data_IF_344963023824
#
_entry.id   IF_344963023824
#
_cell.length_a   1.000
_cell.length_b   1.000
_cell.length_c   1.000
_cell.angle_alpha   90.00
_cell.angle_beta   90.00
_cell.angle_gamma   90.00
#
_symmetry.space_group_name_H-M   'P 1'
#
loop_
_entity.id
_entity.type
_entity.pdbx_description
1 polymer ?
#
# COMPACT_ATOMS: atom_id res chain seq x y z
N UNK A 1 -39.39 22.97 -22.81
CA UNK A 1 -37.99 23.45 -23.18
C UNK A 1 -37.62 22.44 -23.26
N UNK A 2 -36.56 22.08 -24.51
CA UNK A 2 -35.70 20.78 -24.48
C UNK A 2 -34.59 21.43 -23.78
N UNK A 3 -34.13 20.99 -22.35
CA UNK A 3 -32.78 21.40 -21.54
C UNK A 3 -31.65 20.74 -22.57
N UNK A 4 -30.59 21.23 -22.87
CA UNK A 4 -29.33 20.73 -23.81
C UNK A 4 -28.66 20.10 -22.53
N UNK A 5 -28.34 18.89 -22.67
CA UNK A 5 -27.41 18.31 -22.01
C UNK A 5 -25.86 18.97 -22.44
N UNK A 6 -24.64 20.05 -22.08
CA UNK A 6 -23.57 19.83 -22.50
C UNK A 6 -22.83 18.47 -21.68
N UNK A 7 -22.25 18.12 -22.55
CA UNK A 7 -21.35 17.17 -22.46
C UNK A 7 -19.56 17.19 -22.10
N UNK A 8 -19.29 17.72 -21.42
CA UNK A 8 -17.18 18.02 -22.47
C UNK A 8 -16.28 17.40 -21.50
N UNK A 9 -15.87 16.19 -21.85
CA UNK A 9 -15.21 15.48 -20.70
C UNK A 9 -13.67 15.81 -21.15
N UNK A 10 -13.33 15.72 -20.20
CA UNK A 10 -11.71 16.06 -19.74
C UNK A 10 -10.49 14.50 -20.63
N UNK A 11 -10.60 14.56 -21.48
CA UNK A 11 -9.72 12.93 -22.05
C UNK A 11 -8.27 13.87 -22.72
N UNK A 12 -7.09 13.65 -21.65
CA UNK A 12 -5.52 13.59 -21.89
C UNK A 12 -5.23 13.13 -23.09
N UNK A 13 -4.25 13.40 -24.02
CA UNK A 13 -3.89 12.84 -24.94
C UNK A 13 -3.30 11.27 -25.16
N UNK A 14 -2.75 11.14 -24.26
CA UNK A 14 -2.56 9.13 -24.29
C UNK A 14 -3.52 8.57 -24.16
N UNK A 15 -4.80 9.37 -23.89
CA UNK A 15 -5.93 8.63 -24.09
C UNK A 15 -7.11 8.42 -25.21
N UNK A 16 -6.35 9.30 -26.18
CA UNK A 16 -6.59 9.10 -27.85
C UNK A 16 -7.74 7.77 -28.32
N UNK A 17 -6.73 6.36 -27.94
CA UNK A 17 -7.29 5.28 -28.23
C UNK A 17 -8.55 4.72 -27.79
N UNK A 18 -8.98 5.23 -26.74
CA UNK A 18 -10.59 5.31 -26.26
C UNK A 18 -11.01 5.64 -27.12
N UNK A 19 -11.14 6.83 -27.59
CA UNK A 19 -12.18 7.62 -29.14
C UNK A 19 -11.90 6.95 -30.32
N UNK A 20 -11.21 6.00 -30.62
CA UNK A 20 -10.96 5.59 -31.94
C UNK A 20 -12.13 4.42 -32.02
N UNK A 21 -12.73 4.61 -33.39
CA UNK A 21 -13.35 3.10 -33.55
C UNK A 21 -12.75 1.90 -33.31
N UNK A 22 -13.09 0.96 -33.32
CA UNK A 22 -12.74 -0.27 -33.39
C UNK A 22 -12.56 -0.88 -34.50
N UNK A 23 -12.73 -0.27 -35.51
CA UNK A 23 -11.68 -0.40 -36.85
C UNK A 23 -10.78 0.34 -36.72
N UNK A 24 -10.61 1.32 -36.23
CA UNK A 24 -9.57 2.39 -36.58
C UNK A 24 -8.34 1.55 -35.76
N UNK A 25 -8.77 0.78 -34.78
CA UNK A 25 -7.78 0.87 -33.58
C UNK A 25 -7.71 -1.04 -34.25
N UNK A 26 -8.00 -1.85 -34.90
CA UNK A 26 -7.94 -2.80 -35.25
C UNK A 26 -8.34 -3.56 -33.45
N UNK A 27 -9.06 -3.47 -32.87
CA UNK A 27 -8.93 -4.22 -31.46
C UNK A 27 -10.13 -3.75 -30.68
N UNK A 28 -10.74 -5.02 -29.85
CA UNK A 28 -11.69 -4.00 -28.91
C UNK A 28 -11.15 -4.03 -27.69
N UNK A 29 -9.63 -4.82 -27.43
CA UNK A 29 -9.74 -4.41 -26.12
C UNK A 29 -8.71 -3.29 -25.88
N UNK A 30 -8.85 -2.14 -24.92
CA UNK A 30 -7.82 -1.79 -24.44
C UNK A 30 -7.04 -2.04 -22.47
N UNK A 31 -5.78 -1.47 -22.65
CA UNK A 31 -5.20 -1.90 -21.28
C UNK A 31 -4.77 -0.57 -20.97
N UNK A 32 -5.38 -0.09 -19.63
CA UNK A 32 -5.20 1.55 -19.16
C UNK A 32 -4.05 1.26 -18.13
N UNK A 33 -3.03 1.53 -18.35
CA UNK A 33 -2.02 1.32 -17.33
C UNK A 33 -1.40 2.67 -16.63
N UNK A 34 -0.80 2.06 -15.26
CA UNK A 34 -0.08 3.81 -15.18
C UNK A 34 -0.49 3.88 -13.27
N UNK A 35 0.53 5.14 -12.74
CA UNK A 35 0.67 5.23 -11.38
C UNK A 35 -0.59 5.52 -10.78
N UNK A 36 -0.82 5.79 -9.14
CA UNK A 36 -1.71 6.65 -8.70
C UNK A 36 -1.68 7.99 -9.56
N UNK A 37 -2.92 8.83 -9.13
CA UNK A 37 -3.09 9.70 -9.43
C UNK A 37 -2.58 10.20 -11.07
N UNK A 38 -3.01 9.23 -12.07
CA UNK A 38 -2.97 9.23 -13.26
C UNK A 38 -4.20 9.67 -14.15
N UNK A 39 -5.45 9.76 -13.35
CA UNK A 39 -6.49 10.14 -14.20
C UNK A 39 -7.02 8.82 -14.91
N UNK A 40 -6.69 7.50 -14.74
CA UNK A 40 -7.64 6.43 -15.41
C UNK A 40 -8.78 5.97 -15.53
N UNK A 41 -9.24 5.88 -14.45
CA UNK A 41 -10.67 5.69 -14.26
C UNK A 41 -11.87 6.55 -14.21
N UNK A 42 -11.15 7.89 -14.06
CA UNK A 42 -12.10 8.97 -14.06
C UNK A 42 -12.12 9.30 -15.54
N UNK A 43 -10.92 9.45 -16.66
CA UNK A 43 -10.89 9.47 -17.65
C UNK A 43 -12.24 8.41 -18.99
N UNK A 44 -11.53 7.03 -18.32
CA UNK A 44 -12.29 6.07 -18.86
C UNK A 44 -13.97 6.00 -18.72
N UNK A 45 -14.04 6.52 -17.11
CA UNK A 45 -15.62 6.73 -16.97
C UNK A 45 -16.10 8.02 -17.93
N UNK A 46 -15.50 9.08 -17.91
CA UNK A 46 -15.50 10.23 -18.96
C UNK A 46 -15.98 10.22 -20.18
N UNK A 47 -15.09 9.32 -20.92
CA UNK A 47 -15.16 8.39 -22.23
C UNK A 47 -16.60 7.65 -22.33
N UNK A 48 -17.06 6.71 -21.45
CA UNK A 48 -18.14 5.68 -21.44
C UNK A 48 -19.47 6.28 -21.28
N UNK A 49 -19.57 7.93 -20.52
CA UNK A 49 -20.77 8.59 -20.26
C UNK A 49 -21.15 8.99 -21.55
N UNK A 50 -20.58 9.63 -22.01
CA UNK A 50 -20.26 10.09 -23.91
C UNK A 50 -21.46 8.94 -24.16
N UNK A 51 -21.22 7.93 -24.75
CA UNK A 51 -22.38 6.85 -25.50
C UNK A 51 -23.80 6.74 -24.29
N UNK A 52 -23.33 6.66 -23.52
CA UNK A 52 -24.24 6.34 -21.98
C UNK A 52 -25.77 7.27 -22.62
N UNK A 53 -25.00 8.59 -22.28
CA UNK A 53 -25.67 9.53 -22.51
C UNK A 53 -26.80 9.48 -24.27
N UNK A 54 -25.79 9.53 -25.30
CA UNK A 54 -25.79 9.96 -26.49
C UNK A 54 -26.65 8.79 -27.35
N UNK A 55 -26.69 7.58 -26.81
CA UNK A 55 -26.63 6.60 -27.71
C UNK A 55 -27.84 5.31 -26.97
N UNK A 56 -28.68 5.54 -27.73
CA UNK A 56 -29.79 4.67 -27.01
C UNK A 56 -29.81 2.61 -27.23
N UNK A 57 -29.65 2.33 -26.18
CA UNK A 57 -28.97 0.52 -25.47
C UNK A 57 -27.75 0.78 -25.36
N UNK A 58 -27.15 2.06 -25.35
CA UNK A 58 -25.85 1.69 -24.70
C UNK A 58 -25.30 1.67 -23.48
N UNK A 59 -24.82 0.54 -23.24
CA UNK A 59 -24.89 -0.14 -21.16
C UNK A 59 -23.54 0.09 -21.13
N UNK A 60 -23.34 0.67 -19.52
CA UNK A 60 -21.93 -0.03 -19.15
C UNK A 60 -22.16 -1.02 -18.32
N UNK A 61 -20.50 -2.10 -18.23
CA UNK A 61 -20.21 -2.84 -16.82
C UNK A 61 -19.32 -1.90 -16.14
N UNK A 62 -19.33 -2.21 -15.15
CA UNK A 62 -18.64 -1.46 -14.24
C UNK A 62 -18.31 -2.86 -13.62
N UNK A 63 -17.00 -3.29 -13.49
CA UNK A 63 -16.30 -4.56 -13.12
C UNK A 63 -15.01 -4.22 -12.03
N UNK A 64 -15.09 -5.09 -10.93
CA UNK A 64 -13.95 -5.49 -9.55
C UNK A 64 -13.78 -6.64 -9.16
N UNK A 65 -13.14 -6.86 -8.73
CA UNK A 65 -12.85 -8.44 -8.11
C UNK A 65 -14.17 -8.67 -6.97
N UNK A 66 -13.80 -7.55 -5.80
CA UNK A 66 -14.44 -7.20 -5.03
C UNK A 66 -15.72 -6.39 -4.57
N UNK A 67 -17.17 -6.85 -4.25
CA UNK A 67 -18.64 -6.19 -4.12
C UNK A 67 -18.21 -4.85 -3.05
N UNK A 68 -17.82 -5.21 -1.75
CA UNK A 68 -17.23 -4.17 -0.84
C UNK A 68 -16.42 -3.12 -1.45
N UNK A 69 -15.42 -3.19 -2.49
CA UNK A 69 -14.88 -1.97 -2.92
C UNK A 69 -16.10 -0.93 -4.18
N UNK A 70 -17.02 -1.36 -4.45
CA UNK A 70 -17.22 -0.63 -5.69
C UNK A 70 -18.02 0.55 -4.17
N UNK A 71 -18.74 -0.10 -3.54
CA UNK A 71 -19.42 0.90 -2.44
C UNK A 71 -18.60 2.11 -1.85
N UNK A 72 -16.93 2.10 -1.64
CA UNK A 72 -16.16 2.96 -1.46
C UNK A 72 -15.39 3.48 -2.49
N UNK A 73 -15.18 3.02 -3.46
CA UNK A 73 -14.37 3.97 -4.53
C UNK A 73 -15.18 3.97 -6.24
N UNK A 74 -15.15 3.17 -7.01
CA UNK A 74 -15.54 2.95 -7.96
C UNK A 74 -17.19 3.69 -8.73
N UNK A 75 -18.35 3.20 -7.21
CA UNK A 75 -19.62 4.20 -7.26
C UNK A 75 -19.54 4.97 -7.09
N UNK A 76 -19.14 5.87 -5.79
CA UNK A 76 -18.72 7.07 -5.40
C UNK A 76 -18.08 8.09 -6.69
N UNK A 77 -17.39 7.22 -7.15
CA UNK A 77 -16.97 8.09 -8.97
C UNK A 77 -17.40 8.08 -9.40
N UNK A 78 -18.49 7.29 -10.72
CA UNK A 78 -19.30 7.41 -11.39
C UNK A 78 -20.18 8.85 -10.70
N UNK A 79 -20.79 8.35 -9.68
CA UNK A 79 -21.67 9.50 -8.88
C UNK A 79 -21.16 11.11 -9.00
N UNK A 80 -19.90 11.07 -8.51
CA UNK A 80 -18.78 12.31 -8.95
C UNK A 80 -19.51 13.05 -10.34
N UNK A 81 -18.90 12.25 -11.34
CA UNK A 81 -18.80 12.71 -12.50
C UNK A 81 -20.17 12.83 -13.57
N UNK A 82 -21.62 12.39 -13.09
CA UNK A 82 -22.29 12.13 -13.18
C UNK A 82 -23.34 13.82 -12.90
N UNK A 83 -22.62 13.80 -11.10
CA UNK A 83 -22.83 15.27 -10.86
C UNK A 83 -22.03 16.67 -11.22
N UNK A 84 -21.22 16.14 -11.70
CA UNK A 84 -20.25 17.17 -12.50
C UNK A 84 -20.69 17.71 -13.89
N UNK A 85 -21.05 16.73 -14.31
CA UNK A 85 -21.67 17.33 -15.55
C UNK A 85 -23.50 17.60 -15.39
N UNK A 86 -23.49 17.31 -14.35
CA UNK A 86 -25.38 17.91 -14.53
C UNK A 86 -26.04 16.64 -14.71
N UNK A 87 -25.56 15.73 -15.49
CA UNK A 87 -26.39 14.27 -15.62
C UNK A 87 -27.38 13.74 -15.00
N UNK A 88 -26.42 13.86 -13.42
CA UNK A 88 -27.57 12.90 -12.47
C UNK A 88 -28.53 13.44 -12.16
N UNK A 89 -29.24 14.83 -12.45
CA UNK A 89 -30.96 15.00 -12.39
C UNK A 89 -31.73 14.38 -13.40
N UNK A 90 -31.07 13.10 -14.33
CA UNK A 90 -31.66 12.75 -15.33
C UNK A 90 -31.58 11.06 -14.75
N UNK A 91 -30.77 10.99 -14.09
CA UNK A 91 -30.48 9.29 -13.56
C UNK A 91 -31.47 9.29 -12.60
N UNK A 92 -31.75 7.50 -12.72
CA UNK A 92 -31.97 6.99 -11.24
C UNK A 92 -31.07 6.51 -10.66
N UNK A 93 -30.26 7.14 -9.18
CA UNK A 93 -29.47 6.83 -8.57
C UNK A 93 -29.73 5.65 -7.70
N UNK A 94 -29.47 4.70 -6.70
CA UNK A 94 -29.53 3.97 -5.51
C UNK A 94 -29.08 4.59 -4.36
N UNK A 95 -29.51 4.81 -3.43
CA UNK A 95 -29.14 5.06 -2.40
C UNK A 95 -27.83 3.93 -1.86
N UNK A 96 -27.55 2.69 -1.81
CA UNK A 96 -26.12 1.81 -1.91
C UNK A 96 -26.13 1.54 -3.54
N UNK A 97 -24.79 0.93 -3.60
CA UNK A 97 -24.79 0.14 -5.00
C UNK A 97 -25.69 -0.76 -5.98
N UNK A 98 -25.71 0.11 -6.98
CA UNK A 98 -26.72 -0.70 -7.69
C UNK A 98 -26.70 -0.41 -8.83
N UNK A 99 -27.71 -0.43 -9.86
CA UNK A 99 -27.64 -0.07 -11.40
C UNK A 99 -28.32 1.10 -11.31
N UNK A 100 -27.82 2.05 -12.20
CA UNK A 100 -28.12 3.51 -12.11
C UNK A 100 -28.85 3.71 -13.86
N UNK A 101 -29.62 4.24 -13.82
CA UNK A 101 -30.76 4.15 -15.12
C UNK A 101 -30.44 5.88 -15.48
N UNK A 102 -30.47 5.78 -16.77
CA UNK A 102 -30.48 7.22 -17.50
C UNK A 102 -31.79 7.15 -18.08
N UNK A 103 -32.86 7.64 -17.58
CA UNK A 103 -34.26 8.11 -18.13
C UNK A 103 -34.67 8.35 -19.02
N UNK A 104 -33.63 9.40 -19.92
CA UNK A 104 -34.14 9.50 -21.58
C UNK A 104 -34.41 8.27 -22.16
N UNK A 105 -33.35 7.48 -21.82
CA UNK A 105 -32.93 6.07 -22.96
C UNK A 105 -32.93 4.95 -22.57
N UNK A 106 -32.92 4.97 -21.21
CA UNK A 106 -33.17 3.73 -20.17
C UNK A 106 -31.78 2.63 -20.07
N UNK A 107 -30.97 3.32 -20.30
CA UNK A 107 -29.71 2.89 -20.44
C UNK A 107 -28.96 2.76 -19.13
N UNK A 108 -28.61 1.42 -18.67
CA UNK A 108 -28.00 0.94 -17.67
C UNK A 108 -26.57 1.18 -17.77
N UNK A 109 -26.38 1.53 -16.60
CA UNK A 109 -24.80 2.00 -15.31
C UNK A 109 -24.95 0.41 -14.29
N UNK A 110 -24.44 -0.44 -14.84
CA UNK A 110 -24.26 -2.14 -13.69
C UNK A 110 -23.03 -2.13 -13.31
N UNK A 111 -22.83 -2.44 -12.14
CA UNK A 111 -21.68 -2.91 -11.05
C UNK A 111 -21.93 -4.37 -10.65
N UNK A 112 -20.08 -5.23 -10.94
CA UNK A 112 -20.28 -6.02 -10.90
C UNK A 112 -19.41 -6.92 -10.33
N UNK A 113 -18.93 -7.89 -9.39
CA UNK A 113 -17.96 -8.38 -8.87
C UNK A 113 -17.36 -9.48 -9.88
N UNK A 114 -15.83 -10.12 -10.18
CA UNK A 114 -15.75 -10.67 -10.77
C UNK A 114 -15.14 -11.85 -10.02
N UNK A 115 -14.10 -11.47 -8.45
CA UNK A 115 -13.53 -12.50 -8.29
C UNK A 115 -14.11 -13.34 -7.44
N UNK A 116 -13.64 -14.57 -7.84
CA UNK A 116 -13.96 -15.44 -6.38
C UNK A 116 -14.86 -17.12 -8.08
N UNK A 117 -15.79 -17.37 -7.43
CA UNK A 117 -17.01 -18.02 -7.81
C UNK A 117 -16.96 -17.69 -9.46
N UNK A 118 -16.59 -18.83 -10.50
CA UNK A 118 -16.92 -18.25 -12.22
C UNK A 118 -18.65 -17.97 -12.41
N UNK A 119 -19.26 -18.35 -11.05
CA UNK A 119 -20.91 -18.28 -11.34
C UNK A 119 -21.41 -16.75 -11.55
N UNK A 120 -20.47 -16.08 -10.70
CA UNK A 120 -21.11 -14.46 -10.60
C UNK A 120 -21.37 -13.84 -11.17
N UNK A 121 -20.68 -13.81 -12.36
CA UNK A 121 -21.06 -13.28 -13.70
C UNK A 121 -22.47 -13.97 -14.33
N UNK A 122 -22.69 -14.96 -14.05
CA UNK A 122 -23.42 -15.95 -14.97
C UNK A 122 -25.36 -15.51 -14.41
N UNK A 123 -25.26 -15.00 -15.91
CA UNK A 123 -27.23 -14.78 -15.86
C UNK A 123 -27.17 -12.85 -15.82
N UNK A 124 -26.02 -12.47 -16.14
CA UNK A 124 -25.44 -11.18 -16.33
C UNK A 124 -27.01 -10.57 -17.82
N UNK A 125 -27.42 -10.14 -17.70
CA UNK A 125 -28.74 -9.62 -19.19
C UNK A 125 -29.16 -8.18 -18.77
N UNK A 126 -28.89 -7.11 -19.99
CA UNK A 126 -29.66 -6.22 -20.10
C UNK A 126 -31.25 -6.55 -20.87
N UNK A 127 -32.53 -5.61 -20.39
CA UNK A 127 -34.03 -5.82 -20.71
C UNK A 127 -33.78 -5.46 -22.61
N UNK A 128 -32.90 -4.06 -22.80
CA UNK A 128 -32.49 -3.45 -23.63
C UNK A 128 -30.97 -3.02 -23.91
N UNK A 129 -30.33 -3.37 -25.42
CA UNK A 129 -28.91 -3.03 -25.63
C UNK A 129 -28.26 -3.57 -25.53
N UNK A 130 -27.24 -3.62 -25.55
CA UNK A 130 -25.89 -4.25 -25.41
C UNK A 130 -24.65 -3.43 -24.47
N UNK A 131 -23.91 -4.04 -24.26
CA UNK A 131 -22.54 -3.66 -23.41
C UNK A 131 -21.69 -2.62 -24.38
N UNK A 132 -21.57 -1.13 -24.19
CA UNK A 132 -21.21 -0.52 -25.04
C UNK A 132 -19.51 -0.20 -24.37
N UNK A 133 -19.37 -0.17 -22.63
CA UNK A 133 -18.60 -0.61 -22.45
C UNK A 133 -18.24 -1.45 -21.17
N UNK A 134 -17.20 -2.22 -21.62
CA UNK A 134 -16.78 -3.27 -19.95
C UNK A 134 -15.62 -1.98 -19.55
N UNK A 135 -15.53 -2.05 -18.01
CA UNK A 135 -14.60 -1.21 -17.40
C UNK A 135 -14.14 -2.39 -16.63
N UNK A 136 -13.46 -3.14 -16.42
CA UNK A 136 -13.01 -3.74 -14.96
C UNK A 136 -11.69 -2.81 -14.30
N UNK A 137 -12.30 -2.29 -13.57
CA UNK A 137 -11.24 -1.30 -12.37
C UNK A 137 -10.63 -2.05 -11.50
N UNK A 138 -9.31 -1.37 -11.27
CA UNK A 138 -8.42 -2.47 -10.22
C UNK A 138 -8.02 -3.95 -11.02
N UNK A 139 -8.02 -3.94 -12.14
CA UNK A 139 -7.55 -5.11 -12.43
C UNK A 139 -6.48 -5.96 -11.88
N UNK A 140 -5.43 -5.04 -11.69
CA UNK A 140 -4.84 -6.39 -11.06
C UNK A 140 -4.92 -6.90 -9.71
N UNK A 141 -6.09 -6.94 -8.94
CA UNK A 141 -6.78 -7.39 -8.33
C UNK A 141 -7.05 -8.66 -8.40
N UNK A 142 -7.03 -9.34 -9.77
CA UNK A 142 -7.44 -11.03 -10.52
C UNK A 142 -6.10 -11.33 -10.56
N UNK A 143 -6.30 -12.67 -10.51
CA UNK A 143 -5.17 -13.27 -9.89
C UNK A 143 -4.83 -14.35 -10.93
N UNK A 144 -6.02 -14.98 -11.89
CA UNK A 144 -5.83 -15.73 -12.91
C UNK A 144 -6.78 -15.29 -14.41
N UNK A 145 -6.30 -15.95 -15.62
CA UNK A 145 -6.66 -15.73 -16.58
C UNK A 145 -8.23 -16.09 -17.10
N UNK A 146 -8.78 -16.92 -16.00
CA UNK A 146 -10.10 -17.77 -15.84
C UNK A 146 -10.98 -16.40 -15.89
N UNK A 147 -11.05 -16.28 -14.46
CA UNK A 147 -11.38 -14.78 -14.36
C UNK A 147 -11.55 -13.45 -15.34
N UNK A 148 -10.68 -13.36 -16.18
CA UNK A 148 -10.15 -12.42 -17.70
C UNK A 148 -11.94 -12.97 -18.21
N UNK A 149 -11.50 -14.23 -18.54
CA UNK A 149 -12.33 -15.24 -19.76
C UNK A 149 -13.42 -15.38 -19.52
N UNK A 150 -14.10 -15.52 -18.06
CA UNK A 150 -15.13 -15.76 -17.19
C UNK A 150 -16.14 -14.37 -17.55
N UNK A 151 -15.68 -13.42 -17.45
CA UNK A 151 -16.59 -12.33 -17.63
C UNK A 151 -16.24 -11.44 -19.33
N UNK A 152 -15.53 -11.97 -20.06
CA UNK A 152 -16.15 -11.97 -21.51
C UNK A 152 -16.79 -13.02 -22.16
N UNK A 153 -16.71 -14.01 -21.88
CA UNK A 153 -17.44 -15.07 -22.48
C UNK A 153 -19.17 -15.05 -21.89
N UNK A 154 -19.41 -14.48 -20.84
CA UNK A 154 -20.31 -14.07 -20.05
C UNK A 154 -21.44 -13.16 -21.17
N UNK A 155 -20.78 -12.12 -20.85
CA UNK A 155 -21.06 -10.64 -22.02
C UNK A 155 -20.86 -11.14 -23.60
N UNK A 156 -20.54 -12.03 -23.73
CA UNK A 156 -20.48 -12.04 -25.43
C UNK A 156 -21.53 -12.32 -26.34
N UNK A 157 -22.88 -12.64 -25.41
CA UNK A 157 -24.27 -12.40 -26.30
C UNK A 157 -24.60 -10.95 -26.27
N UNK A 158 -24.14 -10.01 -25.56
CA UNK A 158 -24.26 -8.64 -25.39
C UNK A 158 -23.44 -7.28 -26.33
N UNK A 159 -22.82 -8.02 -26.77
CA UNK A 159 -22.02 -6.72 -27.57
C UNK A 159 -22.71 -6.84 -29.17
N UNK A 160 -22.12 -5.47 -28.78
CA UNK A 160 -22.37 -4.38 -30.30
C UNK A 160 -21.19 -3.88 -30.77
N UNK A 161 -21.35 -3.70 -32.28
CA UNK A 161 -20.24 -2.67 -32.92
C UNK A 161 -19.29 -1.66 -32.21
N UNK A 162 -19.98 -1.26 -31.34
CA UNK A 162 -18.85 0.33 -30.39
C UNK A 162 -18.40 -0.61 -29.32
N UNK A 163 -18.70 -2.34 -29.01
CA UNK A 163 -18.06 -2.25 -27.73
C UNK A 163 -16.91 -2.58 -27.28
N UNK A 164 -15.84 -1.68 -26.13
CA UNK A 164 -14.99 -2.05 -26.16
C UNK A 164 -15.08 -2.68 -24.57
N UNK A 165 -13.71 -3.45 -24.46
CA UNK A 165 -13.33 -3.87 -23.26
C UNK A 165 -12.14 -3.35 -22.60
N UNK A 166 -12.08 -2.51 -21.49
CA UNK A 166 -11.43 -1.83 -20.89
C UNK A 166 -10.81 -2.16 -19.35
N UNK A 167 -9.28 -2.49 -19.80
CA UNK A 167 -8.80 -3.23 -18.27
C UNK A 167 -7.87 -1.82 -17.78
N UNK A 168 -8.09 -1.59 -16.26
CA UNK A 168 -7.13 -0.23 -15.81
C UNK A 168 -6.73 -0.79 -14.52
N UNK A 169 -5.53 -0.64 -14.59
CA UNK A 169 -5.08 -1.07 -13.24
C UNK A 169 -3.73 -0.34 -13.17
N UNK A 170 -3.14 -0.52 -11.88
CA UNK A 170 -1.66 0.46 -11.57
C UNK A 170 -0.74 -1.24 -11.86
N UNK A 171 0.59 -1.10 -12.20
CA UNK A 171 1.56 -2.83 -12.47
C UNK A 171 1.13 -2.82 -10.95
N UNK A 172 1.58 -3.53 -10.33
CA UNK A 172 1.79 -4.59 -8.90
C UNK A 172 3.03 -4.72 -9.06
N UNK A 173 3.95 -4.36 -8.06
CA UNK A 173 5.48 -4.53 -7.58
C UNK A 173 5.95 -5.40 -8.24
N UNK A 174 5.53 -6.55 -8.29
CA UNK A 174 6.58 -8.02 -8.76
C UNK A 174 5.90 -8.12 -9.99
N UNK A 175 7.23 -8.58 -10.83
CA UNK A 175 7.14 -8.83 -12.51
C UNK A 175 6.30 -10.03 -12.76
N UNK A 176 6.53 -10.88 -11.91
CA UNK A 176 5.52 -12.60 -11.80
C UNK A 176 4.20 -12.50 -11.36
N UNK A 177 3.59 -10.85 -11.32
CA UNK A 177 2.53 -11.08 -10.80
C UNK A 177 1.34 -11.28 -12.21
N UNK A 178 0.39 -11.57 -11.91
CA UNK A 178 -0.72 -11.89 -13.16
C UNK A 178 -0.69 -11.02 -13.93
N UNK A 179 -1.35 -9.35 -13.20
CA UNK A 179 -1.64 -8.64 -14.21
C UNK A 179 -0.27 -7.87 -14.83
N UNK A 180 1.30 -7.97 -14.24
CA UNK A 180 2.62 -7.70 -15.08
C UNK A 180 2.67 -8.75 -16.26
N UNK A 181 2.07 -10.12 -16.02
CA UNK A 181 2.34 -10.62 -17.23
C UNK A 181 1.26 -11.07 -18.35
N UNK A 182 0.13 -11.03 -17.93
CA UNK A 182 -0.91 -11.19 -18.86
C UNK A 182 -1.68 -10.18 -19.35
N UNK A 183 -1.69 -8.89 -18.85
CA UNK A 183 -2.05 -8.00 -19.86
C UNK A 183 -1.50 -7.65 -21.12
N UNK A 184 0.38 -6.98 -20.34
CA UNK A 184 1.42 -6.68 -21.51
C UNK A 184 1.80 -8.01 -22.30
N UNK A 185 1.50 -9.22 -22.31
CA UNK A 185 1.17 -10.28 -23.60
C UNK A 185 0.14 -9.77 -24.48
N UNK A 186 -0.90 -9.07 -23.71
CA UNK A 186 -2.52 -9.30 -24.85
C UNK A 186 -1.61 -8.43 -25.37
N UNK A 187 -1.39 -7.37 -25.13
CA UNK A 187 -0.51 -6.09 -26.12
C UNK A 187 0.71 -6.90 -27.65
N UNK A 188 1.26 -7.04 -26.72
CA UNK A 188 2.69 -7.89 -27.54
C UNK A 188 1.79 -8.80 -28.55
N UNK A 189 1.04 -9.43 -28.33
CA UNK A 189 0.47 -9.74 -29.43
C UNK A 189 -0.52 -9.43 -30.25
N UNK A 190 -1.04 -8.39 -29.89
CA UNK A 190 -2.02 -7.49 -30.84
C UNK A 190 -3.03 -7.60 -30.17
N UNK A 191 -3.81 -8.06 -29.54
CA UNK A 191 -4.78 -8.46 -28.80
C UNK A 191 -5.73 -7.03 -28.05
N UNK A 192 -4.80 -6.28 -27.55
CA UNK A 192 -5.15 -4.94 -27.03
C UNK A 192 -4.22 -3.89 -27.10
N UNK A 193 -5.07 -2.71 -27.31
CA UNK A 193 -4.11 -1.21 -27.20
C UNK A 193 -3.46 -1.37 -26.16
N UNK A 194 -2.68 -1.03 -25.66
CA UNK A 194 -2.14 -0.09 -24.36
C UNK A 194 -2.71 1.39 -24.01
N UNK A 195 -2.27 1.95 -23.07
CA UNK A 195 -2.62 3.67 -22.42
C UNK A 195 -1.83 3.35 -21.55
N UNK A 196 -0.67 4.27 -21.53
CA UNK A 196 0.41 4.10 -20.24
C UNK A 196 -0.39 5.59 -19.98
N UNK A 197 -0.39 6.23 -18.50
CA UNK A 197 -0.44 7.59 -17.94
C UNK A 197 0.30 7.11 -16.81
N UNK A 198 0.48 8.56 -16.36
CA UNK A 198 1.44 9.05 -15.21
C UNK A 198 0.64 10.27 -14.64
N UNK A 199 0.26 10.58 -13.20
CA UNK A 199 0.28 11.89 -12.81
C UNK A 199 0.39 13.39 -14.01
N UNK A 200 1.51 12.95 -14.31
CA UNK A 200 2.24 14.40 -15.48
C UNK A 200 0.94 14.84 -15.96
N UNK A 201 0.28 14.03 -16.88
CA UNK A 201 -0.32 13.80 -18.18
C UNK A 201 -1.71 14.74 -17.79
N UNK A 202 -1.81 14.83 -16.48
CA UNK A 202 -3.39 15.06 -15.91
C UNK A 202 -2.45 16.47 -14.58
N UNK A 203 -1.42 16.56 -14.85
CA UNK A 203 -0.80 17.59 -13.25
C UNK A 203 -1.46 18.64 -13.16
N UNK A 204 -2.25 19.51 -14.65
CA UNK A 204 -3.06 20.96 -14.28
C UNK A 204 -4.15 20.83 -13.55
N UNK A 205 -4.71 19.18 -13.49
CA UNK A 205 -6.05 18.99 -12.57
C UNK A 205 -5.66 18.72 -11.19
N UNK A 206 -4.32 18.32 -10.82
CA UNK A 206 -3.89 18.03 -9.54
C UNK A 206 -3.60 19.47 -8.37
N UNK A 207 -4.17 19.22 -6.93
CA UNK A 207 -3.77 20.36 -6.35
C UNK A 207 -2.89 20.53 -6.35
N UNK A 208 -2.04 21.51 -5.78
CA UNK A 208 -0.51 21.73 -5.63
C UNK A 208 -0.23 20.75 -4.19
N UNK A 209 -0.86 20.56 -3.17
CA UNK A 209 -0.24 19.59 -1.86
C UNK A 209 0.03 18.35 -2.39
N UNK A 210 -1.11 17.90 -3.63
CA UNK A 210 -0.78 16.56 -3.87
C UNK A 210 0.89 16.77 -4.99
N UNK A 211 1.09 17.75 -5.82
CA UNK A 211 1.65 17.38 -6.58
C UNK A 211 3.21 17.96 -5.65
N UNK A 212 3.37 18.37 -4.13
CA UNK A 212 3.98 18.23 -3.43
C UNK A 212 4.42 17.09 -2.69
N UNK A 213 3.21 16.53 -2.18
CA UNK A 213 3.64 14.99 -2.09
C UNK A 213 4.72 14.58 -2.45
N UNK A 214 3.78 14.02 -4.25
CA UNK A 214 4.43 13.55 -4.91
C UNK A 214 6.12 14.09 -5.29
N UNK A 215 6.33 15.15 -5.43
CA UNK A 215 7.77 15.17 -5.31
C UNK A 215 8.38 15.18 -4.30
N UNK A 216 8.03 15.35 -3.11
CA UNK A 216 8.68 15.09 -1.69
C UNK A 216 9.14 13.54 -1.67
N UNK A 217 8.38 12.68 -2.35
CA UNK A 217 8.13 11.43 -2.24
C UNK A 217 9.30 10.98 -3.10
N UNK A 218 9.52 11.64 -4.50
CA UNK A 218 10.44 11.49 -5.00
C UNK A 218 11.52 11.75 -4.90
N UNK A 219 11.93 12.62 -4.02
CA UNK A 219 12.86 13.08 -3.21
C UNK A 219 13.66 12.10 -2.32
N UNK A 220 12.44 11.42 -1.56
CA UNK A 220 12.80 10.61 -0.58
C UNK A 220 12.80 9.11 -0.57
N UNK A 221 12.42 8.65 -2.12
CA UNK A 221 12.28 7.25 -2.06
C UNK A 221 11.85 7.09 -3.73
N UNK A 222 12.65 7.25 -4.75
CA UNK A 222 12.63 6.88 -5.76
C UNK A 222 12.31 6.03 -6.46
N UNK A 223 12.12 4.96 -5.74
CA UNK A 223 11.74 3.38 -6.32
C UNK A 223 10.07 3.23 -5.62
N UNK A 224 9.88 4.14 -4.91
CA UNK A 224 8.58 4.27 -4.55
C UNK A 224 7.87 5.35 -5.44
N UNK A 225 8.13 6.45 -5.58
CA UNK A 225 7.88 7.48 -6.59
C UNK A 225 7.69 6.35 -7.97
N UNK A 226 8.51 5.96 -8.67
CA UNK A 226 8.31 4.79 -9.50
C UNK A 226 7.44 4.69 -10.02
N UNK A 227 7.30 3.23 -8.77
CA UNK A 227 6.47 2.38 -8.74
C UNK A 227 4.50 3.01 -8.21
N UNK A 228 4.63 4.02 -7.28
CA UNK A 228 3.44 4.77 -6.85
C UNK A 228 2.84 5.13 -7.87
N UNK A 229 3.48 6.18 -8.79
CA UNK A 229 3.35 7.40 -9.39
C UNK A 229 3.60 6.86 -10.76
N UNK A 230 4.35 6.76 -11.33
CA UNK A 230 5.11 6.31 -12.65
C UNK A 230 4.06 5.25 -12.99
N UNK A 231 4.05 3.94 -11.96
CA UNK A 231 3.44 2.20 -12.61
C UNK A 231 4.02 2.05 -13.28
N UNK A 232 5.86 1.56 -12.68
CA UNK A 232 6.84 1.43 -13.14
C UNK A 232 6.89 -0.09 -12.36
N UNK A 233 7.50 -1.16 -12.41
CA UNK A 233 7.83 -2.29 -11.49
C UNK A 233 9.39 -2.55 -11.67
N UNK A 234 9.28 -2.32 -9.95
CA UNK A 234 10.69 -1.82 -9.47
C UNK A 234 10.97 -2.65 -9.18
N UNK A 235 10.43 -3.39 -8.53
CA UNK A 235 11.12 -5.36 -7.60
C UNK A 235 12.02 -5.84 -8.50
N UNK A 236 13.39 -5.07 -8.28
CA UNK A 236 14.39 -5.72 -9.05
C UNK A 236 15.16 -6.94 -7.90
N UNK A 237 15.20 -6.86 -6.91
CA UNK A 237 15.98 -7.71 -5.73
C UNK A 237 15.03 -8.55 -4.63
N UNK A 238 13.67 -7.86 -4.54
CA UNK A 238 13.27 -8.96 -3.69
C UNK A 238 13.05 -8.22 -2.18
N UNK A 239 14.11 -7.34 -1.86
CA UNK A 239 14.31 -6.38 -0.70
C UNK A 239 13.47 -6.13 0.11
N UNK A 240 13.25 -6.27 1.18
CA UNK A 240 12.06 -5.41 1.86
C UNK A 240 12.46 -3.98 2.46
N UNK A 241 14.08 -3.60 2.29
CA UNK A 241 14.47 -2.55 2.58
C UNK A 241 15.75 -2.41 2.09
N UNK A 242 15.77 -2.00 0.78
CA UNK A 242 17.00 -1.47 -0.51
C UNK A 242 17.55 -0.31 -0.38
N UNK A 243 16.58 0.59 0.82
CA UNK A 243 16.93 1.96 1.23
C UNK A 243 18.36 1.70 2.33
N UNK A 244 18.39 0.61 3.10
CA UNK A 244 19.32 0.50 3.98
C UNK A 244 20.76 -0.10 3.69
N UNK A 245 21.29 0.77 3.76
CA UNK A 245 23.14 0.83 3.38
C UNK A 245 23.94 0.98 5.00
N UNK A 246 24.92 0.31 5.35
CA UNK A 246 25.84 0.51 6.85
C UNK A 246 26.63 1.46 6.42
N UNK A 247 26.91 1.75 5.05
CA UNK A 247 28.06 3.02 5.20
C UNK A 247 27.03 4.14 5.19
N UNK A 248 25.75 3.90 5.61
CA UNK A 248 25.00 5.61 4.94
C UNK A 248 24.14 5.48 6.74
N UNK A 249 23.81 4.80 7.11
CA UNK A 249 23.10 4.07 8.49
C UNK A 249 23.90 3.65 9.34
N UNK A 250 24.94 3.60 9.65
CA UNK A 250 25.44 3.36 10.53
C UNK A 250 26.56 4.10 11.38
N UNK A 251 26.04 4.66 12.84
CA UNK A 251 26.79 6.00 12.94
C UNK A 251 27.39 5.12 14.62
N UNK A 252 28.28 5.79 14.89
CA UNK A 252 28.59 5.72 16.71
C UNK A 252 27.56 6.96 17.50
N UNK A 253 25.87 6.68 18.32
CA UNK A 253 25.69 7.23 19.47
C UNK A 253 26.29 8.39 20.11
N UNK A 254 27.82 8.19 20.84
CA UNK A 254 28.63 9.14 21.21
C UNK A 254 29.50 10.26 20.50
N UNK A 255 29.49 10.18 19.13
CA UNK A 255 29.70 11.10 18.41
C UNK A 255 28.88 12.17 18.20
N UNK A 256 27.48 11.26 18.10
CA UNK A 256 26.44 12.53 17.92
C UNK A 256 26.34 13.32 19.29
N UNK A 257 26.54 13.15 20.24
CA UNK A 257 26.24 13.47 21.87
C UNK A 257 27.60 14.39 21.38
N UNK A 258 28.34 13.90 21.22
CA UNK A 258 29.87 14.63 21.81
C UNK A 258 29.30 16.25 20.79
N UNK A 259 28.97 15.83 19.04
CA UNK A 259 28.08 17.41 18.38
C UNK A 259 27.27 18.09 19.01
N UNK A 260 27.09 17.76 20.42
CA UNK A 260 25.47 18.41 20.67
C UNK A 260 24.53 17.62 20.88
N UNK A 261 24.23 17.07 20.10
CA UNK A 261 22.66 16.83 19.99
C UNK A 261 22.07 15.14 21.36
N UNK A 262 21.19 15.26 21.77
CA UNK A 262 20.79 14.63 22.92
C UNK A 262 19.64 13.56 22.65
N UNK A 263 19.51 12.73 23.41
CA UNK A 263 18.30 11.94 23.70
C UNK A 263 17.38 12.48 24.38
N UNK A 264 16.18 12.64 23.54
CA UNK A 264 14.97 13.19 24.31
C UNK A 264 13.71 12.20 24.39
N UNK A 265 14.21 11.23 23.81
CA UNK A 265 12.59 9.36 24.54
C UNK A 265 13.97 8.59 24.07
N UNK A 266 13.63 7.51 25.12
CA UNK A 266 13.77 6.01 24.39
C UNK A 266 12.89 5.13 24.59
N UNK A 267 12.82 4.50 22.99
CA UNK A 267 11.21 4.06 22.46
C UNK A 267 11.80 2.80 22.45
N UNK A 268 11.38 1.69 22.99
CA UNK A 268 11.59 0.38 22.91
C UNK A 268 10.58 -0.21 22.44
N UNK A 269 10.33 -1.08 20.84
CA UNK A 269 9.78 -1.43 20.32
C UNK A 269 9.78 -3.42 20.47
N UNK A 270 8.62 -3.55 20.95
CA UNK A 270 8.25 -5.00 21.85
C UNK A 270 7.55 -5.83 20.77
N UNK A 271 8.18 -6.97 20.27
CA UNK A 271 7.65 -7.72 19.26
C UNK A 271 7.34 -9.22 20.11
N UNK A 272 6.64 -10.05 20.83
CA UNK A 272 6.86 -11.08 21.23
C UNK A 272 6.51 -12.21 21.05
N UNK A 273 7.35 -13.26 21.44
CA UNK A 273 7.68 -14.86 20.69
C UNK A 273 6.88 -15.48 21.98
N UNK A 274 6.21 -16.72 21.49
CA UNK A 274 5.57 -17.64 21.65
C UNK A 274 6.28 -18.92 21.90
N UNK A 275 5.48 -20.01 21.57
CA UNK A 275 6.50 -21.66 21.44
C UNK A 275 8.02 -21.86 20.60
N UNK A 276 7.26 -20.60 19.44
CA UNK A 276 8.10 -21.16 18.18
C UNK A 276 8.93 -20.01 17.73
N UNK A 277 8.26 -18.96 18.22
CA UNK A 277 9.05 -17.38 17.96
C UNK A 277 9.68 -16.89 18.97
N UNK A 278 10.81 -15.51 18.50
CA UNK A 278 11.67 -15.33 19.88
C UNK A 278 11.03 -13.90 19.93
N UNK A 279 11.16 -13.64 21.17
CA UNK A 279 10.78 -12.38 22.17
C UNK A 279 12.08 -11.24 21.56
N UNK A 280 11.26 -10.40 20.99
CA UNK A 280 12.46 -9.50 20.55
C UNK A 280 12.54 -8.00 20.94
N UNK A 281 13.11 -7.13 21.54
CA UNK A 281 13.47 -5.50 21.73
C UNK A 281 14.41 -4.82 21.09
N UNK A 282 13.50 -3.86 19.99
CA UNK A 282 14.26 -2.78 19.88
C UNK A 282 14.29 -1.42 20.88
N UNK A 283 15.70 -1.04 21.14
CA UNK A 283 15.21 0.50 21.95
C UNK A 283 15.94 1.09 20.39
N UNK A 284 15.47 2.11 20.57
CA UNK A 284 15.28 3.58 19.84
C UNK A 284 15.83 4.58 20.32
N UNK A 285 16.93 5.50 20.55
CA UNK A 285 17.36 6.57 20.94
C UNK A 285 16.58 7.69 20.05
N UNK A 286 15.41 8.81 20.44
CA UNK A 286 14.92 9.59 19.34
C UNK A 286 15.89 10.81 20.41
N UNK A 287 16.50 11.39 19.13
CA UNK A 287 17.60 12.84 19.64
C UNK A 287 16.70 13.70 19.10
N UNK A 288 16.70 14.57 19.90
CA UNK A 288 16.61 16.18 19.51
C UNK A 288 16.80 16.84 18.19
N UNK A 289 17.76 16.58 17.40
CA UNK A 289 17.86 16.94 16.22
C UNK A 289 16.57 15.95 14.98
N UNK A 290 15.87 15.17 15.80
CA UNK A 290 14.71 14.35 15.31
C UNK A 290 15.16 12.97 14.55
N UNK A 291 16.74 12.73 14.69
CA UNK A 291 17.37 11.45 14.48
C UNK A 291 16.93 10.89 15.20
N UNK A 292 16.60 8.86 14.97
CA UNK A 292 16.09 8.07 15.69
C UNK A 292 17.35 6.82 15.13
N UNK A 293 17.90 6.98 16.63
CA UNK A 293 19.09 5.69 17.00
C UNK A 293 18.94 4.75 17.67
N UNK A 294 18.90 3.41 16.56
CA UNK A 294 18.60 1.95 17.05
C UNK A 294 20.25 1.82 17.64
N UNK A 295 19.85 1.39 18.91
CA UNK A 295 21.09 1.34 19.94
C UNK A 295 21.03 -0.48 20.11
N UNK A 296 20.46 -1.21 19.87
CA UNK A 296 21.00 -2.80 19.72
C UNK A 296 19.20 -3.23 19.98
N UNK A 297 19.51 -4.62 19.54
CA UNK A 297 18.32 -5.91 19.09
C UNK A 297 18.75 -6.95 20.56
N UNK A 298 17.79 -6.80 21.46
CA UNK A 298 17.50 -7.96 22.50
C UNK A 298 16.59 -9.20 21.95
N UNK A 299 17.20 -10.34 21.85
CA UNK A 299 16.81 -11.61 21.19
C UNK A 299 16.11 -12.75 22.72
N UNK A 300 15.72 -13.18 23.20
CA UNK A 300 15.13 -14.45 23.59
C UNK A 300 14.41 -15.15 22.78
N UNK A 301 15.49 -16.55 22.10
CA UNK A 301 14.48 -17.62 21.77
C UNK A 301 14.50 -18.65 22.46
N UNK A 302 13.04 -19.04 22.34
CA UNK A 302 12.18 -20.26 22.56
C UNK A 302 13.04 -21.43 22.86
N UNK A 303 13.41 -21.47 21.40
CA UNK A 303 14.25 -22.88 21.10
C UNK A 303 15.25 -23.29 21.86
N UNK A 304 16.69 -22.09 21.89
CA UNK A 304 17.74 -21.83 22.92
C UNK A 304 17.38 -22.04 24.50
N UNK A 305 16.46 -21.05 25.02
CA UNK A 305 15.88 -20.98 25.87
C UNK A 305 14.67 -21.36 27.17
N UNK A 306 14.26 -22.63 26.65
CA UNK A 306 12.86 -22.76 26.29
C UNK A 306 11.91 -21.64 26.56
N UNK A 307 10.58 -22.29 26.15
CA UNK A 307 9.38 -21.61 26.43
C UNK A 307 9.32 -20.93 27.47
N UNK A 308 8.50 -19.93 27.30
CA UNK A 308 8.39 -19.04 28.78
C UNK A 308 7.47 -18.43 28.84
N UNK A 309 6.99 -18.50 30.45
CA UNK A 309 5.66 -17.52 30.30
C UNK A 309 6.18 -16.15 30.83
N UNK A 310 4.79 -15.57 30.13
CA UNK A 310 4.69 -13.79 30.59
C UNK A 310 5.60 -13.44 31.57
N UNK A 311 5.42 -14.42 32.40
CA UNK A 311 6.25 -13.19 33.81
C UNK A 311 7.53 -13.44 33.62
N UNK A 312 8.15 -14.17 32.88
CA UNK A 312 9.76 -14.73 33.05
C UNK A 312 10.41 -13.53 31.38
N UNK A 313 9.51 -13.68 30.87
CA UNK A 313 9.28 -12.39 29.54
C UNK A 313 9.45 -11.29 30.12
N UNK A 314 8.51 -10.41 31.00
CA UNK A 314 9.00 -9.27 32.02
C UNK A 314 9.97 -8.91 32.88
N UNK A 315 10.53 -10.40 33.07
CA UNK A 315 11.30 -10.07 33.79
C UNK A 315 12.43 -9.95 33.02
N UNK A 316 12.83 -10.43 32.01
CA UNK A 316 14.00 -10.45 30.50
C UNK A 316 13.73 -9.11 30.25
N UNK A 317 12.64 -8.36 29.81
CA UNK A 317 12.84 -7.37 29.41
C UNK A 317 13.39 -6.39 30.64
N UNK A 318 13.19 -6.27 32.08
CA UNK A 318 13.55 -5.64 32.74
C UNK A 318 14.78 -5.89 33.67
N UNK A 319 15.64 -7.42 33.40
CA UNK A 319 16.91 -7.45 33.28
C UNK A 319 17.54 -6.67 31.91
N UNK A 320 16.99 -6.62 30.77
CA UNK A 320 17.54 -5.99 29.46
C UNK A 320 17.74 -4.63 29.64
N UNK A 321 16.12 -3.91 30.13
CA UNK A 321 16.86 -2.12 30.17
C UNK A 321 17.88 -2.32 31.16
N UNK A 322 18.20 -2.69 31.92
CA UNK A 322 19.26 -2.68 33.00
C UNK A 322 20.77 -2.57 32.53
N UNK A 323 20.80 -3.71 31.35
CA UNK A 323 21.84 -4.11 30.33
C UNK A 323 22.39 -2.48 29.95
N UNK A 324 21.03 -2.42 28.91
CA UNK A 324 20.90 -0.98 28.40
C UNK A 324 21.64 0.67 29.12
N UNK A 325 21.11 0.48 30.16
CA UNK A 325 21.39 1.69 30.59
C UNK A 325 22.85 1.53 31.14
N UNK A 326 23.30 0.64 31.79
CA UNK A 326 24.68 0.16 31.96
C UNK A 326 25.27 0.85 30.78
N UNK A 327 24.70 0.06 29.48
CA UNK A 327 25.96 0.19 28.46
C UNK A 327 25.81 1.49 27.82
N UNK A 328 24.88 2.13 28.65
CA UNK A 328 24.43 4.04 27.40
C UNK A 328 24.07 4.60 28.86
N UNK A 329 24.82 4.95 29.88
CA UNK A 329 24.29 5.77 31.14
C UNK A 329 23.74 7.04 30.63
N UNK A 330 23.75 7.57 29.38
CA UNK A 330 23.40 9.11 29.24
C UNK A 330 21.25 8.83 28.75
N UNK A 331 21.55 7.62 29.47
CA UNK A 331 19.68 6.77 28.82
C UNK A 331 19.57 7.07 30.21
N UNK A 332 19.56 6.83 31.61
CA UNK A 332 19.36 6.87 32.86
C UNK A 332 18.19 7.46 33.44
N UNK A 333 18.29 8.95 32.74
CA UNK A 333 16.90 9.86 33.38
C UNK A 333 16.13 10.69 31.73
N UNK A 334 16.22 10.15 30.43
CA UNK A 334 15.95 9.68 29.50
C UNK A 334 14.73 9.41 29.76
N UNK A 335 12.96 10.02 28.93
CA UNK A 335 11.79 9.34 29.47
C UNK A 335 11.53 8.11 28.39
N UNK A 336 10.86 6.94 28.88
CA UNK A 336 11.02 5.99 27.73
C UNK A 336 9.28 5.38 27.75
N UNK A 337 9.55 5.09 26.77
CA UNK A 337 8.04 4.50 26.48
C UNK A 337 8.19 3.12 25.75
N UNK A 338 7.38 2.04 25.99
CA UNK A 338 7.30 0.47 25.81
C UNK A 338 6.22 0.48 25.02
N UNK A 339 6.77 0.10 23.56
CA UNK A 339 5.89 -0.30 22.39
C UNK A 339 5.51 -1.99 22.26
N UNK A 340 4.21 -2.20 22.90
CA UNK A 340 4.25 -3.65 23.05
C UNK A 340 3.05 -3.89 21.36
N UNK A 341 3.09 -5.02 20.84
CA UNK A 341 2.34 -5.85 19.50
C UNK A 341 0.82 -5.76 20.68
N UNK A 342 -0.04 -5.47 20.00
CA UNK A 342 -1.53 -5.64 21.15
C UNK A 342 -2.18 -6.62 20.08
N UNK A 343 -1.14 -8.19 20.00
CA UNK A 343 -1.81 -9.44 19.54
C UNK A 343 -2.26 -9.81 21.27
N UNK A 344 -3.28 -10.93 21.21
CA UNK A 344 -3.72 -11.61 22.20
C UNK A 344 -2.42 -11.75 23.47
N UNK A 345 -1.28 -12.22 22.89
CA UNK A 345 -0.35 -12.63 23.79
C UNK A 345 0.76 -11.34 23.77
N UNK A 346 0.92 -10.38 23.35
CA UNK A 346 1.91 -9.55 23.73
C UNK A 346 0.98 -8.61 24.22
N UNK A 347 -0.21 -8.55 24.59
CA UNK A 347 -1.24 -7.78 25.60
C UNK A 347 -1.54 -8.24 27.11
N UNK A 348 -0.82 -9.74 27.11
CA UNK A 348 -0.46 -10.07 28.08
C UNK A 348 1.12 -9.83 28.67
N UNK A 349 1.70 -10.12 27.86
CA UNK A 349 3.12 -9.96 28.02
C UNK A 349 3.21 -8.26 28.54
N UNK A 350 2.75 -7.10 27.93
CA UNK A 350 2.79 -6.32 28.62
C UNK A 350 1.64 -5.88 29.73
N UNK A 351 0.90 -6.38 29.80
CA UNK A 351 0.19 -6.08 31.48
C UNK A 351 0.96 -6.89 32.62
N UNK A 352 1.67 -7.77 32.46
CA UNK A 352 2.54 -8.37 33.16
C UNK A 352 3.71 -7.57 33.53
N UNK A 353 4.56 -7.10 32.67
CA UNK A 353 5.57 -5.95 32.71
C UNK A 353 4.59 -4.66 33.65
N UNK A 354 3.63 -4.56 33.27
CA UNK A 354 3.11 -3.24 33.85
C UNK A 354 3.21 -3.85 35.76
N UNK A 355 2.83 -4.73 35.78
CA UNK A 355 2.59 -5.51 37.32
C UNK A 355 4.10 -5.20 38.02
N UNK A 356 4.78 -6.12 37.05
CA UNK A 356 6.04 -6.35 37.80
C UNK A 356 7.25 -4.83 37.83
N UNK A 357 6.83 -4.08 37.17
CA UNK A 357 7.46 -2.65 37.06
C UNK A 357 6.31 -1.64 37.99
N UNK A 358 5.16 -2.32 38.83
CA UNK A 358 4.33 -1.06 39.55
C UNK A 358 4.08 -0.23 39.06
N UNK A 359 3.46 -0.12 37.40
CA UNK A 359 3.16 1.22 36.57
C UNK A 359 4.13 2.52 36.44
N UNK A 360 5.21 1.91 36.72
CA UNK A 360 6.43 2.87 36.16
C UNK A 360 6.90 3.20 35.15
N UNK A 361 6.58 2.62 34.23
CA UNK A 361 6.91 2.52 33.03
C UNK A 361 6.30 2.75 32.18
N UNK A 362 6.01 3.39 30.94
CA UNK A 362 4.92 3.98 29.98
C UNK A 362 4.72 3.05 28.83
N UNK A 363 3.81 2.09 29.27
CA UNK A 363 3.73 1.20 28.15
C UNK A 363 2.26 1.22 27.03
N UNK A 364 2.60 1.37 25.74
CA UNK A 364 1.39 1.65 24.84
C UNK A 364 0.82 0.11 23.85
N UNK A 365 -0.46 -0.41 23.68
CA UNK A 365 -0.08 -1.03 22.77
C UNK A 365 -0.22 -0.78 22.03
N UNK A 366 0.53 -1.31 20.69
CA UNK A 366 0.87 -0.61 19.14
C UNK A 366 -0.52 -1.84 18.33
N UNK A 367 -1.89 -1.21 17.82
CA UNK A 367 -2.71 -1.75 17.34
C UNK A 367 -2.51 -2.03 15.73
N UNK A 368 -2.62 -3.49 15.22
CA UNK A 368 -2.96 -3.56 14.27
C UNK A 368 -1.44 -3.88 13.12
N UNK A 369 -1.24 -5.04 12.83
CA UNK A 369 -0.01 -5.18 11.70
C UNK A 369 -0.75 -4.57 10.32
N UNK A 370 -0.27 -3.24 9.60
CA UNK A 370 -0.02 -2.78 8.31
C UNK A 370 0.93 -3.46 7.79
N UNK A 371 1.44 -4.54 7.50
CA UNK A 371 2.79 -5.10 7.30
C UNK A 371 3.21 -3.45 6.16
N UNK A 372 2.73 -3.71 4.90
CA UNK A 372 2.79 -2.59 3.65
C UNK A 372 3.24 -1.33 4.78
N UNK A 373 2.27 -1.05 5.90
CA UNK A 373 2.27 0.27 6.05
C UNK A 373 3.54 0.53 6.92
N UNK A 374 4.29 -0.58 7.82
CA UNK A 374 5.34 -0.52 8.75
C UNK A 374 6.40 -0.23 8.21
N UNK A 375 6.57 -1.36 6.80
CA UNK A 375 7.65 -1.50 6.09
C UNK A 375 7.30 0.17 5.33
N UNK A 376 6.76 0.44 4.86
CA UNK A 376 6.66 1.84 4.17
C UNK A 376 7.28 3.36 5.34
N UNK A 377 6.88 2.84 6.81
CA UNK A 377 6.99 4.05 7.55
C UNK A 377 8.92 3.67 7.57
N UNK A 378 9.49 2.67 7.57
CA UNK A 378 10.55 2.06 7.88
C UNK A 378 11.86 2.60 6.88
N UNK A 379 11.21 2.18 5.40
CA UNK A 379 11.63 3.05 4.20
C UNK A 379 11.71 4.31 4.33
N UNK A 380 10.66 5.38 4.68
CA UNK A 380 10.72 6.66 5.02
C UNK A 380 11.80 7.32 5.79
N UNK A 381 12.12 6.77 6.99
CA UNK A 381 13.25 6.91 8.07
C UNK A 381 14.16 6.63 7.32
N UNK A 382 14.96 5.66 6.48
CA UNK A 382 16.04 5.57 5.99
C UNK A 382 15.95 5.93 4.75
N UNK A 383 15.51 5.98 4.27
CA UNK A 383 15.65 7.15 2.98
C UNK A 383 15.81 8.82 3.14
N UNK A 384 15.10 9.33 4.44
CA UNK A 384 15.42 9.98 4.96
C UNK A 384 16.97 10.30 5.72
N UNK A 385 17.12 9.33 5.92
CA UNK A 385 18.20 9.58 6.98
C UNK A 385 18.11 9.85 8.71
N UNK A 386 17.05 9.67 9.05
CA UNK A 386 16.34 9.96 10.24
C UNK A 386 16.73 8.33 11.26
N UNK A 387 16.41 7.24 10.40
CA UNK A 387 17.13 6.16 11.23
C UNK A 387 18.43 5.85 10.75
N UNK A 388 18.90 5.51 11.90
CA UNK A 388 20.50 5.58 11.87
C UNK A 388 20.79 4.15 13.24
N UNK A 389 21.63 3.22 12.97
CA UNK A 389 22.31 2.48 13.74
C UNK A 389 23.45 2.64 14.37
N UNK A 390 23.26 2.16 15.58
CA UNK A 390 24.40 2.26 16.60
C UNK A 390 25.73 1.29 16.34
N UNK A 391 26.79 1.61 15.82
CA UNK A 391 27.84 0.45 16.22
C UNK A 391 29.18 1.05 17.07
N UNK A 392 28.96 0.21 17.88
CA UNK A 392 30.45 0.05 18.60
C UNK A 392 31.72 0.27 17.92
N UNK A 393 32.31 1.25 18.55
CA UNK A 393 34.07 1.43 17.92
C UNK A 393 34.85 -0.12 18.10
N UNK A 394 34.48 -1.16 18.44
CA UNK A 394 35.24 -1.94 19.12
C UNK A 394 34.47 -3.07 18.42
N UNK A 395 34.34 -4.14 17.98
CA UNK A 395 33.85 -5.29 17.75
C UNK A 395 33.21 -5.69 19.85
N UNK A 396 32.85 -6.33 19.89
CA UNK A 396 32.37 -7.07 21.21
C UNK A 396 31.52 -8.24 21.28
N UNK A 397 32.10 -9.09 22.08
CA UNK A 397 30.94 -10.37 22.43
C UNK A 397 29.54 -10.06 22.98
N UNK A 398 29.34 -8.71 22.74
CA UNK A 398 27.52 -8.32 23.74
C UNK A 398 26.39 -8.84 22.33
N UNK A 399 25.85 -9.77 22.75
CA UNK A 399 24.83 -10.33 22.21
C UNK A 399 24.18 -9.01 21.40
N UNK A 400 23.51 -8.48 22.27
CA UNK A 400 22.25 -6.89 22.65
C UNK A 400 22.89 -6.03 21.31
N UNK A 401 23.84 -6.08 20.36
CA UNK A 401 24.08 -5.43 19.28
C UNK A 401 23.42 -4.70 18.09
N UNK A 402 23.42 -3.82 17.54
CA UNK A 402 22.38 -3.76 16.21
C UNK A 402 22.99 -5.03 15.23
N UNK A 403 24.04 -5.53 15.57
CA UNK A 403 24.59 -6.36 13.79
C UNK A 403 23.45 -7.19 13.23
N UNK A 404 22.54 -8.07 14.23
CA UNK A 404 21.90 -9.42 13.73
C UNK A 404 20.46 -8.71 13.28
N UNK A 405 20.07 -7.41 13.94
CA UNK A 405 18.91 -6.91 13.45
C UNK A 405 19.56 -6.21 12.20
N UNK A 406 20.69 -5.62 11.66
CA UNK A 406 20.98 -5.02 10.25
C UNK A 406 21.30 -6.07 9.42
N UNK A 407 21.61 -7.49 9.54
CA UNK A 407 21.88 -8.58 9.06
C UNK A 407 20.52 -8.89 8.71
N UNK A 408 19.75 -9.26 9.34
CA UNK A 408 17.78 -9.36 9.09
C UNK A 408 17.53 -8.50 8.16
N UNK A 409 17.69 -7.03 8.10
CA UNK A 409 17.05 -5.96 6.86
C UNK A 409 17.95 -6.24 5.70
N UNK A 410 19.09 -6.68 5.44
CA UNK A 410 19.89 -6.83 4.35
C UNK A 410 19.68 -8.22 3.58
N UNK A 411 18.87 -8.85 4.37
CA UNK A 411 18.37 -10.24 3.88
C UNK A 411 16.78 -10.92 4.39
N UNK A 412 16.04 -9.20 4.41
CA UNK A 412 14.64 -9.62 4.56
C UNK A 412 14.27 -9.42 3.08
N UNK A 413 13.62 -10.27 2.70
CA UNK A 413 13.09 -10.28 1.19
C UNK A 413 11.01 -10.78 1.08
N UNK A 414 10.78 -10.08 -0.03
CA UNK A 414 9.49 -10.57 -0.55
C UNK A 414 9.43 -11.53 -1.49
N UNK A 415 8.55 -12.89 -0.91
CA UNK A 415 8.12 -14.06 -1.72
C UNK A 415 7.69 -13.29 -3.00
N UNK A 416 8.48 -13.63 -4.49
CA UNK A 416 7.94 -12.80 -5.48
C UNK A 416 6.51 -13.64 -6.14
N UNK A 417 6.32 -14.55 -5.40
CA UNK A 417 4.91 -15.46 -5.55
C UNK A 417 3.81 -15.10 -5.29
N UNK A 418 3.71 -14.57 -3.88
CA UNK A 418 2.47 -14.38 -3.54
C UNK A 418 2.61 -12.82 -3.14
N UNK A 419 3.78 -11.93 -3.39
CA UNK A 419 3.80 -10.43 -3.29
C UNK A 419 3.83 -10.38 -1.76
N UNK A 420 3.99 -11.06 -0.81
CA UNK A 420 4.10 -10.95 0.96
C UNK A 420 5.31 -10.97 1.10
N UNK A 421 5.95 -10.83 2.56
CA UNK A 421 7.23 -11.07 2.89
C UNK A 421 7.41 -12.36 2.97
N UNK A 422 8.42 -13.29 2.13
CA UNK A 422 8.84 -14.54 2.34
C UNK A 422 8.08 -14.96 3.58
N UNK A 423 7.20 -16.45 3.71
CA UNK A 423 7.57 -16.90 4.99
C UNK A 423 8.80 -18.09 5.75
N UNK A 424 8.78 -17.84 6.91
CA UNK A 424 10.05 -18.75 7.17
C UNK A 424 11.45 -17.88 7.52
N UNK A 425 11.10 -16.58 6.69
CA UNK A 425 12.49 -15.71 7.38
C UNK A 425 12.47 -15.48 8.91
N UNK A 426 13.18 -15.04 9.02
CA UNK A 426 13.44 -14.36 10.88
C UNK A 426 12.55 -12.83 10.44
N UNK A 427 11.87 -12.56 11.34
CA UNK A 427 11.05 -11.25 11.22
C UNK A 427 11.06 -10.59 12.81
N UNK A 428 11.08 -11.66 13.43
CA UNK A 428 10.90 -10.98 15.27
C UNK A 428 11.81 -9.56 15.34
N UNK A 429 12.97 -9.67 15.17
CA UNK A 429 13.90 -8.67 14.90
C UNK A 429 13.56 -7.27 14.01
N UNK A 430 12.97 -7.58 12.66
CA UNK A 430 12.38 -6.61 12.24
C UNK A 430 10.83 -6.21 12.67
N UNK A 431 10.26 -7.13 12.98
CA UNK A 431 8.98 -6.52 13.48
C UNK A 431 8.96 -5.80 14.74
N UNK A 432 9.78 -6.14 15.88
CA UNK A 432 10.36 -4.92 16.77
C UNK A 432 11.04 -3.71 16.95
N UNK A 433 11.77 -3.64 15.54
CA UNK A 433 11.85 -2.13 14.60
C UNK A 433 10.71 -1.72 14.24
N UNK A 434 9.72 -2.23 13.76
CA UNK A 434 8.43 -1.95 13.29
C UNK A 434 7.65 -1.26 14.53
N UNK A 435 7.41 -1.67 15.14
CA UNK A 435 6.61 -1.40 16.54
C UNK A 435 7.58 -0.26 17.18
N UNK A 436 9.08 -0.45 17.35
CA UNK A 436 9.77 1.00 17.45
C UNK A 436 9.63 2.18 16.73
N UNK A 437 9.31 2.02 15.41
CA UNK A 437 9.36 3.38 14.77
C UNK A 437 7.90 3.68 14.56
N UNK A 438 6.67 3.15 15.14
CA UNK A 438 5.55 3.68 15.47
C UNK A 438 5.26 5.05 16.13
N UNK A 439 4.89 6.43 15.53
CA UNK A 439 4.99 7.47 16.09
C UNK A 439 6.07 8.29 16.22
N UNK A 440 7.18 7.91 15.33
CA UNK A 440 8.55 8.93 15.51
C UNK A 440 8.16 9.81 14.84
N UNK A 441 7.32 10.52 13.79
CA UNK A 441 6.97 11.24 13.11
C UNK A 441 5.86 12.25 13.74
N UNK A 442 5.26 11.38 14.70
CA UNK A 442 4.20 12.20 15.15
C UNK A 442 4.92 13.96 16.47
N UNK A 443 6.52 13.26 16.43
CA UNK A 443 6.97 14.44 17.36
C UNK A 443 7.40 15.57 16.99
N UNK A 444 6.88 16.89 17.48
CA UNK A 444 7.30 18.06 16.88
C UNK A 444 8.80 18.33 16.92
N UNK A 445 8.76 18.38 14.97
CA UNK A 445 10.34 18.69 15.07
C UNK A 445 10.37 20.43 15.31
N UNK A 446 11.04 20.84 16.50
CA UNK A 446 11.15 22.32 16.51
C UNK A 446 12.26 22.31 15.68
N UNK A 447 11.72 23.38 14.70
CA UNK A 447 12.74 23.57 13.68
C UNK A 447 14.12 24.71 14.62
N UNK A 448 15.14 24.30 14.77
CA UNK A 448 15.95 25.29 14.91
C UNK A 448 16.76 26.64 13.67
#
# INVERSE_FOLDING_TARGET
MSSVITYDPIIPKNFAPLLRTNKENGTHRIVARGGRYSGKTTTVIQEALEGFITIPGANIVLARADDVKFSKTTFPTVKKELQRFGIARYCHIPKRTGDIIFKPNGNIIRFIATGGDEHRTKGLDFEHGYVHRFIHDEAQELEQEYEVKGCEKTLLRMLGDTTKWIYIYNPPPFRAEFANVYFPQLVREGRALEIYSSWQDIRKLLSQDVIEEILRDKKSDLNYYLYEYMGEVTATNGLVYPQFRRDKHCTNVYTLIAQGDRPMELILGVDEGTVFDSTCVTPIAVMYSGRAVVLGCFEKDPVQDGAQAPTEQARALYAYLRRLINKFPFLQYVPRRWNFECAEAGQALMNQFMADTGGTENCMPVKGKSIMGDIKRVRSLLADGVLLFHVDAVVTDDPDTTEKLMADMENYVFDEKTCSVKKGQRDDTIDSLEYGTKLIYDMPIETI
#
